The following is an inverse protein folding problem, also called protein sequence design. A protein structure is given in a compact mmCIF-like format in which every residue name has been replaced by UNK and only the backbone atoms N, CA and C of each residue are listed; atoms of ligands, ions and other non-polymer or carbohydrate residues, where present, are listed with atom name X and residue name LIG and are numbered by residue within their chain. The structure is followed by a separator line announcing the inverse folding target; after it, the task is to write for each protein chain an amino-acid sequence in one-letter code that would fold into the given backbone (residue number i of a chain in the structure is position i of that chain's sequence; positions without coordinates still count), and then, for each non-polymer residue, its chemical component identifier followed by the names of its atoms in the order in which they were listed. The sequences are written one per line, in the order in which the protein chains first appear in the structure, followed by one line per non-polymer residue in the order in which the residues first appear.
data_IF_827482584015
#
_entry.id   IF_827482584015
#
_cell.length_a   1.000
_cell.length_b   1.000
_cell.length_c   1.000
_cell.angle_alpha   90.00
_cell.angle_beta   90.00
_cell.angle_gamma   90.00
#
_symmetry.space_group_name_H-M   'P 1'
#
loop_
_entity.id
_entity.type
_entity.pdbx_description
1 polymer ?
#
# COMPACT_ATOMS: atom_id res chain seq x y z
N UNK A 1 -8.82 21.25 12.60
CA UNK A 1 -8.26 20.79 12.49
C UNK A 1 -7.46 20.22 13.21
N UNK A 2 -6.25 19.42 13.37
CA UNK A 2 -5.46 18.80 14.09
C UNK A 2 -4.08 19.16 14.08
N UNK A 3 -3.19 19.45 15.10
CA UNK A 3 -2.07 19.84 15.06
C UNK A 3 -1.17 18.72 13.98
N UNK A 4 -0.51 18.89 12.85
CA UNK A 4 0.11 17.66 12.02
C UNK A 4 -0.93 17.64 11.15
N UNK A 5 -2.10 18.12 10.71
CA UNK A 5 -2.92 17.66 10.01
C UNK A 5 -3.17 18.83 8.81
N UNK A 6 -3.03 18.24 7.56
CA UNK A 6 -2.90 19.15 6.14
C UNK A 6 -4.66 19.41 5.77
N UNK A 7 -5.05 20.83 5.71
CA UNK A 7 -6.68 20.67 5.44
C UNK A 7 -6.75 20.99 4.16
N UNK A 8 -7.29 21.33 3.35
CA UNK A 8 -7.92 22.43 2.13
C UNK A 8 -8.73 22.62 1.79
N UNK A 9 -8.91 24.12 1.15
CA UNK A 9 -10.14 24.46 0.61
C UNK A 9 -9.87 25.11 -0.63
N UNK A 10 -10.73 24.95 -1.78
CA UNK A 10 -10.65 25.08 -2.87
C UNK A 10 -11.23 26.19 -3.55
N UNK A 11 -11.06 27.33 -3.37
CA UNK A 11 -11.67 27.90 -4.40
C UNK A 11 -12.42 28.47 -5.73
N UNK A 12 -13.42 29.07 -6.21
CA UNK A 12 -13.99 28.95 -7.40
C UNK A 12 -12.97 29.70 -8.66
N UNK A 13 -12.10 30.78 -7.89
CA UNK A 13 -11.48 31.45 -8.55
C UNK A 13 -10.26 31.88 -7.63
N UNK A 14 -8.85 31.98 -8.35
CA UNK A 14 -7.95 32.44 -7.69
C UNK A 14 -8.05 33.94 -6.87
N UNK A 15 -7.24 33.62 -5.61
CA UNK A 15 -7.82 34.64 -4.87
C UNK A 15 -6.01 36.05 -5.15
N UNK A 16 -6.59 36.93 -4.83
CA UNK A 16 -5.89 38.27 -4.76
C UNK A 16 -5.19 38.41 -3.77
N UNK A 17 -5.67 37.97 -2.57
CA UNK A 17 -4.66 37.49 -1.25
C UNK A 17 -5.26 37.25 -0.30
N UNK A 18 -4.65 36.51 0.76
CA UNK A 18 -4.92 35.73 1.54
C UNK A 18 -3.95 36.20 2.59
N UNK A 19 -4.72 35.91 3.51
CA UNK A 19 -3.76 36.70 5.25
C UNK A 19 -4.43 35.66 6.39
N UNK A 20 -3.50 34.99 6.83
CA UNK A 20 -4.08 34.28 8.07
C UNK A 20 -2.82 33.89 8.99
N UNK A 21 -2.68 33.66 9.83
CA UNK A 21 -1.89 33.63 11.15
C UNK A 21 -1.22 31.65 11.19
N UNK A 22 -1.45 31.30 10.06
CA UNK A 22 -0.98 29.57 9.77
C UNK A 22 -0.12 29.87 8.59
N UNK A 23 0.42 28.79 8.40
CA UNK A 23 1.48 28.36 6.54
C UNK A 23 0.27 27.99 5.71
N UNK A 24 0.67 28.94 4.85
CA UNK A 24 -0.52 28.47 3.49
C UNK A 24 0.29 27.92 2.13
N UNK A 25 -0.17 27.12 1.45
CA UNK A 25 0.60 26.21 0.06
C UNK A 25 -0.38 26.39 -0.64
N UNK A 26 -0.34 26.99 -2.02
CA UNK A 26 -1.18 27.02 -3.05
C UNK A 26 -1.02 26.30 -4.00
N UNK A 27 -1.70 25.76 -4.36
CA UNK A 27 -1.61 25.29 -5.42
C UNK A 27 -2.69 25.64 -6.91
N UNK A 28 -2.26 25.25 -8.14
CA UNK A 28 -2.97 25.34 -8.96
C UNK A 28 -3.63 24.17 -9.71
N UNK A 29 -4.67 23.92 -10.04
CA UNK A 29 -5.52 23.37 -10.71
C UNK A 29 -5.11 22.62 -12.70
N UNK A 30 -4.25 22.85 -13.25
CA UNK A 30 -4.30 22.58 -14.51
C UNK A 30 -4.85 21.25 -14.89
N UNK A 31 -5.36 21.44 -16.20
CA UNK A 31 -6.03 20.05 -16.57
C UNK A 31 -4.64 19.23 -16.70
N UNK A 32 -5.03 18.04 -16.56
CA UNK A 32 -4.60 16.75 -17.22
C UNK A 32 -5.54 15.43 -17.83
N UNK A 33 -4.97 15.98 -19.13
CA UNK A 33 -6.26 15.33 -19.91
C UNK A 33 -7.54 15.48 -19.66
N UNK A 34 -8.35 14.75 -19.21
CA UNK A 34 -10.06 15.33 -18.91
C UNK A 34 -9.99 15.57 -17.60
N UNK A 35 -9.10 15.51 -17.08
CA UNK A 35 -9.17 15.88 -15.55
C UNK A 35 -8.28 16.87 -14.85
N UNK A 36 -8.41 17.44 -13.67
CA UNK A 36 -7.25 18.72 -12.91
C UNK A 36 -6.17 17.68 -11.82
N UNK A 37 -5.09 18.02 -11.79
CA UNK A 37 -3.93 17.99 -11.34
C UNK A 37 -3.69 19.22 -10.25
N UNK A 38 -4.21 18.51 -8.70
CA UNK A 38 -4.39 19.70 -7.88
C UNK A 38 -2.62 19.98 -7.32
N UNK A 39 -1.81 19.49 -7.40
CA UNK A 39 -0.03 19.36 -6.92
C UNK A 39 0.51 20.57 -7.67
N UNK A 40 -0.06 21.61 -8.56
CA UNK A 40 1.05 22.20 -9.36
C UNK A 40 1.43 23.78 -8.04
N UNK A 41 2.43 23.75 -7.74
CA UNK A 41 1.89 24.54 -6.70
C UNK A 41 2.47 26.07 -7.37
N UNK A 42 1.73 26.75 -7.13
CA UNK A 42 1.39 28.27 -7.53
C UNK A 42 1.66 29.36 -6.98
N UNK A 43 1.89 30.28 -7.01
CA UNK A 43 1.48 31.76 -5.98
C UNK A 43 0.13 32.18 -5.85
N UNK A 44 -0.52 32.16 -7.31
CA UNK A 44 -1.86 32.17 -7.46
C UNK A 44 -2.71 31.12 -7.33
N UNK A 45 -2.43 30.17 -7.11
CA UNK A 45 -3.46 29.12 -6.77
C UNK A 45 -4.69 29.21 -6.27
N UNK A 46 -5.36 28.56 -6.79
CA UNK A 46 -7.30 28.26 -5.99
C UNK A 46 -7.31 27.55 -5.25
N UNK A 47 -6.54 26.35 -5.33
CA UNK A 47 -6.40 25.44 -4.39
C UNK A 47 -5.72 25.87 -3.19
N UNK A 48 -5.84 26.36 -1.82
CA UNK A 48 -5.29 26.93 -0.43
C UNK A 48 -5.61 25.33 0.40
N UNK A 49 -4.00 24.87 1.04
CA UNK A 49 -3.73 24.03 1.89
C UNK A 49 -2.71 24.52 3.22
N UNK A 50 -3.40 24.61 3.79
CA UNK A 50 -3.00 24.65 5.57
C UNK A 50 -2.10 23.38 5.92
N UNK A 51 -1.13 23.25 5.72
CA UNK A 51 -0.18 22.51 6.88
C UNK A 51 -0.30 22.95 8.29
N UNK A 52 -0.41 22.51 9.01
CA UNK A 52 -1.37 23.01 10.28
C UNK A 52 0.29 22.31 11.43
N UNK A 53 1.30 23.63 11.79
CA UNK A 53 2.04 23.21 12.54
C UNK A 53 2.21 22.24 14.07
N UNK A 54 2.58 21.39 14.44
CA UNK A 54 2.40 20.91 15.15
C UNK A 54 2.45 21.50 16.95
N UNK A 55 3.43 22.99 16.52
CA UNK A 55 3.27 23.83 17.84
C UNK A 55 2.47 24.88 17.59
N UNK A 56 1.43 24.90 16.38
CA UNK A 56 0.54 25.80 16.26
C UNK A 56 -0.30 25.90 17.85
N UNK A 57 -0.65 27.61 17.87
CA UNK A 57 -1.94 27.65 18.97
C UNK A 57 -2.80 26.87 18.78
N UNK A 58 -3.82 26.14 19.75
CA UNK A 58 -4.84 26.08 20.07
C UNK A 58 -5.88 26.86 19.54
N UNK A 59 -7.26 26.88 19.39
CA UNK A 59 -8.64 27.68 18.77
C UNK A 59 -8.51 28.41 17.62
N UNK A 60 -9.04 29.26 17.21
CA UNK A 60 -9.50 29.70 16.84
C UNK A 60 -8.55 30.79 15.44
N UNK A 61 -8.42 30.76 14.50
CA UNK A 61 -7.24 31.03 13.41
C UNK A 61 -7.93 32.00 12.61
N UNK A 62 -7.57 33.23 12.76
CA UNK A 62 -8.71 34.42 11.91
C UNK A 62 -7.82 34.74 10.64
N UNK A 63 -8.91 34.38 9.36
CA UNK A 63 -8.06 35.15 8.32
C UNK A 63 -9.19 36.01 7.49
N UNK A 64 -8.67 36.49 6.29
CA UNK A 64 -9.12 37.06 4.78
C UNK A 64 -8.60 36.43 3.66
N UNK A 65 -9.54 37.05 3.21
CA UNK A 65 -9.54 36.31 1.58
C UNK A 65 -10.35 37.12 0.49
N UNK A 66 -9.33 37.71 -0.31
CA UNK A 66 -9.88 38.73 -1.35
C UNK A 66 -10.18 37.43 -2.30
N UNK A 67 -11.20 37.50 -3.01
CA UNK A 67 -11.38 36.90 -4.71
C UNK A 67 -12.63 37.54 -5.02
N UNK A 68 -12.29 38.25 -6.44
CA UNK A 68 -12.95 38.75 -7.45
C UNK A 68 -13.33 40.09 -6.96
N UNK A 69 -12.20 40.91 -6.46
CA UNK A 69 -12.37 41.94 -5.45
C UNK A 69 -13.45 42.04 -4.16
N UNK A 70 -13.81 41.28 -3.89
CA UNK A 70 -14.72 40.68 -2.57
C UNK A 70 -13.59 40.43 -1.73
N UNK A 71 -13.80 41.06 -0.08
CA UNK A 71 -13.04 39.98 0.99
C UNK A 71 -14.37 39.44 1.53
N UNK A 72 -13.70 38.13 2.10
CA UNK A 72 -14.01 37.41 3.10
C UNK A 72 -13.64 37.25 4.56
N UNK A 73 -14.37 37.09 5.82
CA UNK A 73 -13.26 36.29 6.53
C UNK A 73 -13.80 34.98 6.89
N UNK A 74 -12.40 33.59 7.35
CA UNK A 74 -12.79 32.98 7.11
C UNK A 74 -11.74 32.31 8.65
N UNK A 75 -12.19 31.10 9.12
CA UNK A 75 -11.45 30.28 10.22
C UNK A 75 -11.35 29.08 10.43
N UNK A 76 -9.96 29.00 10.73
CA UNK A 76 -9.38 27.52 10.74
C UNK A 76 -9.19 27.52 12.53
N UNK A 77 -10.27 26.20 12.73
CA UNK A 77 -10.40 25.77 14.56
C UNK A 77 -9.04 25.12 14.83
N UNK A 78 -7.92 25.16 15.04
CA UNK A 78 -6.95 24.14 15.87
C UNK A 78 -7.32 23.23 17.01
N UNK A 79 -7.82 22.04 17.10
CA UNK A 79 -8.06 21.07 17.70
C UNK A 79 -6.70 21.44 18.73
N UNK A 80 -6.65 21.15 20.34
CA UNK A 80 -6.11 21.37 21.76
C UNK A 80 -5.40 19.81 21.10
N UNK A 81 -5.37 18.88 20.31
CA UNK A 81 -4.25 17.94 20.23
C UNK A 81 -3.62 17.57 18.73
N UNK A 82 -2.20 17.10 18.64
CA UNK A 82 -1.23 16.38 17.82
C UNK A 82 -1.37 15.28 17.48
N UNK A 83 -1.60 15.26 16.00
CA UNK A 83 -1.84 14.07 15.97
C UNK A 83 -0.50 13.52 15.41
N UNK A 84 -0.10 12.20 15.75
CA UNK A 84 1.35 11.22 16.21
C UNK A 84 1.51 10.85 15.03
N UNK A 85 2.89 10.96 14.43
CA UNK A 85 4.09 10.65 13.73
C UNK A 85 3.92 9.21 12.90
N UNK A 86 3.55 8.22 13.44
CA UNK A 86 3.54 7.13 13.58
C UNK A 86 1.47 7.11 12.79
N UNK A 87 1.36 6.40 11.79
CA UNK A 87 -0.15 5.94 11.63
C UNK A 87 -0.38 4.84 12.45
N UNK A 88 -1.65 4.65 13.05
CA UNK A 88 -2.03 3.47 13.80
C UNK A 88 -2.89 2.93 12.98
N UNK A 89 -3.40 3.61 12.37
CA UNK A 89 -4.71 3.17 11.32
C UNK A 89 -4.06 3.43 9.40
N UNK A 90 -3.53 2.04 9.20
CA UNK A 90 -2.98 2.66 7.87
C UNK A 90 -3.90 2.65 6.57
N UNK A 91 -3.84 3.79 5.97
CA UNK A 91 -4.74 4.08 4.15
C UNK A 91 -3.70 3.82 3.33
N UNK A 92 -3.97 2.68 3.20
CA UNK A 92 -2.78 2.21 1.80
C UNK A 92 -3.57 2.48 0.32
N UNK A 93 -2.70 3.11 -0.18
CA UNK A 93 -2.95 3.65 -1.82
C UNK A 93 -2.21 2.42 -2.88
N UNK A 94 -2.90 1.23 -3.36
CA UNK A 94 -2.51 0.13 -3.85
C UNK A 94 -1.96 0.53 -5.37
N UNK A 95 -0.72 0.44 -6.09
CA UNK A 95 -0.07 1.23 -7.02
C UNK A 95 -0.22 -0.30 -8.00
N UNK A 96 -1.50 -0.55 -8.74
CA UNK A 96 -0.76 -1.73 -9.94
C UNK A 96 -0.33 -1.13 -11.35
N UNK A 97 0.32 -1.64 -11.82
CA UNK A 97 0.83 -1.38 -13.18
C UNK A 97 1.52 -0.06 -13.65
N UNK A 98 1.71 0.52 -12.19
CA UNK A 98 2.91 1.64 -12.43
C UNK A 98 4.12 1.35 -12.72
N UNK A 99 5.09 2.23 -13.34
CA UNK A 99 6.15 1.73 -13.66
C UNK A 99 7.18 3.08 -13.12
N UNK A 100 6.59 4.12 -12.59
CA UNK A 100 7.30 4.96 -12.35
C UNK A 100 7.23 5.39 -10.75
N UNK A 101 8.64 4.26 -9.84
CA UNK A 101 8.91 4.60 -8.97
C UNK A 101 9.29 6.13 -8.01
N UNK A 102 9.38 6.70 -8.24
CA UNK A 102 9.56 8.32 -7.97
C UNK A 102 9.46 8.77 -6.72
N UNK A 103 10.53 9.07 -6.28
CA UNK A 103 10.38 9.39 -4.62
C UNK A 103 9.13 10.62 -4.45
N UNK A 104 8.66 11.18 -4.96
CA UNK A 104 7.73 12.19 -4.94
C UNK A 104 6.44 11.56 -4.66
N UNK A 105 6.15 10.80 -5.61
CA UNK A 105 4.90 10.30 -5.09
C UNK A 105 4.63 9.44 -3.77
N UNK A 106 5.72 8.79 -3.36
CA UNK A 106 5.94 8.12 -1.68
C UNK A 106 5.78 9.64 -0.93
N UNK A 107 6.53 10.92 -1.04
CA UNK A 107 6.36 11.86 -0.36
C UNK A 107 5.20 12.63 0.01
N UNK A 108 4.45 12.63 -1.35
CA UNK A 108 3.19 13.04 -1.44
C UNK A 108 2.06 12.29 -0.60
N UNK A 109 2.29 10.75 -0.94
CA UNK A 109 1.10 10.17 -0.03
C UNK A 109 1.92 10.12 1.58
N UNK A 110 3.19 9.96 1.94
CA UNK A 110 2.83 10.16 3.50
C UNK A 110 3.05 11.82 4.15
N UNK A 111 3.35 12.38 3.45
CA UNK A 111 3.08 14.24 3.71
C UNK A 111 1.37 14.05 4.03
N UNK A 112 0.15 13.71 3.24
CA UNK A 112 -1.07 13.08 3.43
C UNK A 112 -1.58 12.25 3.94
N UNK A 113 -0.76 11.69 5.06
CA UNK A 113 -0.47 10.36 5.95
C UNK A 113 -1.35 9.32 5.56
N UNK A 114 -1.12 9.05 4.08
CA UNK A 114 -1.58 7.70 2.71
C UNK A 114 0.08 7.11 3.12
N UNK A 115 -0.38 5.73 2.72
CA UNK A 115 1.21 5.00 2.59
C UNK A 115 0.51 4.31 1.26
N UNK A 116 1.59 4.87 0.35
CA UNK A 116 1.72 4.10 -1.61
C UNK A 116 2.55 3.03 -1.13
N UNK A 117 1.75 2.19 -1.65
CA UNK A 117 2.30 0.95 -2.23
C UNK A 117 2.03 0.20 -3.27
N UNK A 118 3.49 0.13 -4.17
CA UNK A 118 3.44 0.16 -5.80
C UNK A 118 3.77 -1.89 -5.82
N UNK A 119 2.58 -2.32 -6.77
CA UNK A 119 3.49 -3.86 -6.33
C UNK A 119 4.23 -3.21 -7.67
N UNK A 120 5.54 -4.16 -7.73
CA UNK A 120 6.17 -4.24 -8.29
C UNK A 120 6.37 -5.20 -9.94
N UNK A 121 5.21 -5.62 -9.60
CA UNK A 121 5.27 -6.77 -11.02
C UNK A 121 3.86 -6.39 -11.39
N UNK A 122 3.71 -7.42 -12.56
CA UNK A 122 2.18 -7.76 -13.45
C UNK A 122 2.38 -9.40 -13.43
N UNK A 123 0.92 -9.97 -14.16
CA UNK A 123 0.39 -10.88 -14.27
C UNK A 123 1.62 -12.19 -14.88
N UNK A 124 1.91 -11.44 -15.29
CA UNK A 124 3.34 -12.90 -16.01
C UNK A 124 4.26 -12.81 -14.93
N UNK A 125 4.12 -12.26 -13.71
CA UNK A 125 5.41 -12.40 -12.80
C UNK A 125 6.71 -11.93 -12.74
N UNK A 126 7.00 -11.08 -14.23
CA UNK A 126 8.53 -10.49 -14.01
C UNK A 126 8.13 -9.20 -13.39
N UNK A 127 8.99 -8.85 -12.65
CA UNK A 127 9.29 -7.80 -11.51
C UNK A 127 9.80 -6.63 -12.65
N UNK A 128 9.08 -5.41 -12.29
CA UNK A 128 9.58 -4.24 -12.90
C UNK A 128 10.51 -3.58 -11.95
N UNK A 129 10.19 -3.63 -10.60
CA UNK A 129 11.38 -3.26 -9.55
C UNK A 129 11.94 -4.22 -8.52
N UNK A 130 13.18 -4.37 -8.53
CA UNK A 130 13.70 -5.50 -7.84
C UNK A 130 15.32 -5.52 -8.12
N UNK A 131 15.70 -6.44 -6.54
CA UNK A 131 17.29 -6.11 -6.31
C UNK A 131 17.87 -6.98 -7.56
N UNK A 132 18.95 -6.53 -8.41
CA UNK A 132 19.47 -7.43 -9.71
C UNK A 132 20.29 -8.98 -8.76
N UNK A 133 19.64 -9.69 -9.81
CA UNK A 133 19.55 -11.25 -9.58
C UNK A 133 21.01 -11.55 -10.25
N UNK A 134 21.98 -11.75 -9.86
CA UNK A 134 23.54 -12.21 -10.51
C UNK A 134 22.97 -13.95 -11.08
N UNK A 135 23.84 -14.25 -12.10
CA UNK A 135 24.05 -15.97 -11.98
C UNK A 135 24.43 -17.04 -11.26
N UNK A 136 25.00 -16.35 -10.35
CA UNK A 136 25.43 -17.61 -9.29
C UNK A 136 24.28 -17.16 -7.98
N UNK A 137 22.88 -16.67 -7.84
CA UNK A 137 22.10 -16.77 -7.21
C UNK A 137 21.78 -15.48 -6.40
N UNK A 138 22.86 -14.97 -6.13
CA UNK A 138 23.03 -13.78 -5.18
C UNK A 138 22.20 -12.46 -5.64
N UNK A 139 21.94 -11.70 -4.86
CA UNK A 139 21.10 -10.29 -5.30
C UNK A 139 22.38 -8.91 -5.20
N UNK A 140 22.40 -8.25 -6.09
CA UNK A 140 22.93 -6.72 -6.04
C UNK A 140 21.63 -6.00 -6.12
N UNK A 141 22.23 -5.53 -4.82
CA UNK A 141 21.08 -4.17 -3.92
C UNK A 141 21.52 -3.26 -3.96
N UNK A 142 22.32 -2.73 -4.95
CA UNK A 142 23.26 -1.29 -5.22
C UNK A 142 22.07 -0.74 -5.49
N UNK A 143 21.09 -0.94 -6.38
CA UNK A 143 19.80 0.06 -7.54
C UNK A 143 18.68 0.33 -6.68
N UNK A 144 18.35 -1.17 -5.94
CA UNK A 144 17.40 -1.28 -5.43
C UNK A 144 17.48 -0.19 -3.98
N UNK A 145 18.73 -0.49 -2.69
CA UNK A 145 19.07 0.58 -1.88
C UNK A 145 18.84 2.09 -2.02
N UNK A 146 19.56 2.64 -3.58
CA UNK A 146 19.23 3.81 -4.05
C UNK A 146 18.21 4.14 -3.92
N UNK A 147 17.23 3.48 -4.66
CA UNK A 147 15.54 3.73 -4.64
C UNK A 147 14.95 3.83 -3.82
N UNK A 148 15.38 2.63 -3.00
CA UNK A 148 13.69 2.54 -1.71
C UNK A 148 14.26 2.88 -0.45
N UNK A 149 15.79 2.49 -0.05
CA UNK A 149 16.37 2.89 1.37
C UNK A 149 16.31 4.45 1.93
N UNK A 150 16.43 5.52 1.22
CA UNK A 150 15.42 6.46 1.81
C UNK A 150 14.21 6.44 2.30
N UNK A 151 12.95 5.78 1.53
CA UNK A 151 11.98 5.54 2.47
C UNK A 151 11.84 4.58 3.15
N UNK A 152 12.85 3.75 3.65
CA UNK A 152 12.53 2.81 4.57
C UNK A 152 13.44 2.90 5.91
N UNK A 153 14.47 3.84 5.72
CA UNK A 153 15.02 4.49 6.32
C UNK A 153 14.26 5.97 7.18
N UNK A 154 12.77 6.53 5.84
CA UNK A 154 12.60 7.95 6.51
C UNK A 154 13.24 8.99 6.16
N UNK A 155 14.55 8.81 5.63
CA UNK A 155 15.08 9.76 5.26
C UNK A 155 14.93 10.86 4.04
N UNK A 156 13.87 10.13 3.33
CA UNK A 156 13.22 10.96 1.93
C UNK A 156 12.22 11.45 2.56
N UNK A 157 12.06 11.72 4.01
CA UNK A 157 10.58 12.21 4.83
C UNK A 157 11.10 13.29 5.77
N UNK A 158 12.41 13.50 5.96
CA UNK A 158 12.64 14.16 7.27
C UNK A 158 12.29 15.32 7.18
N UNK A 159 11.99 16.33 6.44
CA UNK A 159 11.49 17.86 5.76
C UNK A 159 10.07 17.46 5.43
N UNK A 160 9.15 16.63 5.98
CA UNK A 160 7.81 16.87 5.78
C UNK A 160 7.30 16.67 7.25
N UNK A 161 6.22 16.55 7.20
CA UNK A 161 5.12 17.60 8.38
C UNK A 161 5.07 16.02 9.60
N UNK A 162 5.96 14.50 9.38
CA UNK A 162 6.20 13.59 10.24
C UNK A 162 7.07 13.34 10.69
N UNK A 163 8.36 14.25 9.70
CA UNK A 163 9.52 13.71 9.79
C UNK A 163 10.18 12.58 9.21
N UNK A 164 11.14 12.03 9.78
CA UNK A 164 11.89 10.95 8.77
C UNK A 164 11.53 9.36 9.49
N UNK A 165 9.91 9.26 9.28
CA UNK A 165 9.08 8.23 9.63
C UNK A 165 9.37 7.08 8.41
N UNK A 166 9.94 5.74 8.47
CA UNK A 166 9.88 4.75 7.31
C UNK A 166 8.27 4.59 6.51
N UNK A 167 7.98 4.73 5.52
CA UNK A 167 6.49 4.08 5.20
C UNK A 167 6.06 2.87 5.49
N UNK A 168 5.21 2.86 5.61
CA UNK A 168 4.26 1.81 6.71
C UNK A 168 4.18 0.41 6.16
N UNK A 169 4.44 0.53 4.92
CA UNK A 169 4.05 -0.67 3.86
C UNK A 169 5.19 -0.77 2.83
N UNK A 170 5.81 -1.83 2.03
CA UNK A 170 6.39 -2.02 1.04
C UNK A 170 5.75 -3.31 0.58
N UNK A 171 5.45 -3.40 -1.03
CA UNK A 171 5.09 -5.14 -1.38
C UNK A 171 6.58 -5.53 -1.93
N UNK A 172 6.70 -6.99 -1.68
CA UNK A 172 8.50 -7.36 -1.70
C UNK A 172 7.74 -7.81 -3.56
N UNK A 173 8.92 -7.76 -4.40
CA UNK A 173 8.94 -8.07 -5.81
C UNK A 173 8.94 -9.96 -6.06
N UNK A 174 9.07 -10.68 -4.96
CA UNK A 174 8.62 -11.91 -4.64
C UNK A 174 7.19 -11.86 -4.61
N UNK A 175 7.04 -13.21 -6.24
CA UNK A 175 5.97 -13.38 -7.01
C UNK A 175 6.17 -15.26 -7.06
N UNK A 176 5.19 -15.75 -7.19
CA UNK A 176 5.22 -17.53 -7.83
C UNK A 176 6.68 -17.99 -9.25
N UNK A 177 6.90 -16.58 -10.23
CA UNK A 177 7.56 -16.78 -11.08
C UNK A 177 8.97 -16.43 -10.97
N UNK A 178 9.16 -14.91 -10.29
CA UNK A 178 10.35 -14.50 -9.84
C UNK A 178 11.02 -14.39 -8.34
N UNK A 179 12.29 -15.15 -8.12
CA UNK A 179 13.53 -14.93 -9.27
C UNK A 179 13.80 -16.48 -9.33
N UNK A 180 12.41 -17.02 -9.36
CA UNK A 180 12.83 -19.39 -9.58
C UNK A 180 12.35 -19.24 -10.88
N UNK A 181 12.31 -18.81 -11.91
CA UNK A 181 11.59 -19.02 -13.51
C UNK A 181 10.82 -20.05 -13.08
N UNK A 182 9.40 -19.92 -12.69
CA UNK A 182 8.73 -21.22 -12.31
C UNK A 182 8.65 -22.40 -13.11
N UNK A 183 8.65 -21.78 -15.18
CA UNK A 183 8.25 -22.82 -15.71
C UNK A 183 9.44 -23.60 -15.47
N UNK A 184 10.62 -23.49 -15.44
CA UNK A 184 11.55 -24.79 -15.27
C UNK A 184 11.20 -25.58 -14.50
N UNK A 185 10.48 -25.42 -13.12
CA UNK A 185 9.91 -26.35 -11.80
C UNK A 185 8.34 -26.53 -12.09
N UNK A 186 7.69 -26.19 -12.37
CA UNK A 186 6.04 -26.57 -12.50
C UNK A 186 6.05 -27.57 -13.38
N UNK A 187 5.80 -28.71 -12.83
CA UNK A 187 5.24 -29.79 -13.27
C UNK A 187 3.72 -30.34 -13.97
N UNK A 188 3.24 -29.28 -13.84
CA UNK A 188 1.13 -29.51 -13.57
C UNK A 188 0.70 -29.97 -12.59
N UNK A 189 -0.49 -29.92 -12.40
CA UNK A 189 -1.17 -31.02 -11.44
C UNK A 189 -2.38 -30.05 -10.70
N UNK A 190 -2.84 -30.93 -10.13
CA UNK A 190 -4.28 -29.50 -9.06
C UNK A 190 -3.30 -29.29 -7.43
N UNK A 191 -3.00 -30.13 -7.19
CA UNK A 191 -2.31 -30.03 -5.79
C UNK A 191 -1.01 -29.80 -5.48
N UNK A 192 -0.54 -28.43 -4.84
CA UNK A 192 0.57 -27.53 -4.61
C UNK A 192 2.11 -28.74 -4.20
N UNK A 193 1.35 -30.03 -3.88
CA UNK A 193 2.48 -30.54 -2.85
C UNK A 193 3.17 -31.53 -4.01
N UNK A 194 2.66 -31.83 -5.34
CA UNK A 194 3.36 -32.15 -6.69
C UNK A 194 3.31 -31.28 -7.79
N UNK A 195 3.11 -30.39 -7.63
CA UNK A 195 3.23 -29.59 -9.18
C UNK A 195 3.96 -28.78 -9.46
N UNK A 196 5.47 -29.11 -7.80
CA UNK A 196 6.45 -27.98 -8.35
C UNK A 196 7.59 -29.40 -7.47
N UNK A 197 9.22 -29.32 -8.54
CA UNK A 197 10.26 -29.90 -7.77
C UNK A 197 10.82 -29.12 -6.67
N UNK A 198 11.53 -30.04 -5.84
CA UNK A 198 11.88 -29.90 -4.79
C UNK A 198 12.90 -28.34 -4.62
N UNK A 199 13.63 -28.15 -5.62
CA UNK A 199 14.72 -26.75 -6.45
C UNK A 199 13.61 -25.52 -6.19
N UNK A 200 12.52 -25.83 -6.73
CA UNK A 200 11.48 -24.48 -7.13
C UNK A 200 11.68 -24.02 -5.07
N UNK A 201 11.20 -24.90 -3.96
CA UNK A 201 10.91 -24.02 -2.94
C UNK A 201 12.72 -24.24 -2.05
N UNK A 202 13.18 -24.09 -2.57
CA UNK A 202 14.87 -24.08 -1.81
C UNK A 202 15.30 -22.80 -2.34
N UNK A 203 15.09 -22.61 -3.75
CA UNK A 203 15.25 -21.13 -4.69
C UNK A 203 14.19 -19.97 -3.78
N UNK A 204 12.95 -20.21 -3.55
CA UNK A 204 11.95 -19.52 -3.09
C UNK A 204 12.61 -19.44 -1.36
N UNK A 205 12.88 -20.04 -1.05
CA UNK A 205 13.35 -20.30 0.49
C UNK A 205 14.89 -19.13 0.22
N UNK A 206 15.63 -19.33 -0.38
CA UNK A 206 17.10 -19.18 -0.26
C UNK A 206 16.58 -17.58 -1.03
N UNK A 207 15.67 -17.09 -1.61
CA UNK A 207 15.17 -15.74 -2.55
C UNK A 207 15.18 -14.93 -0.74
N UNK A 208 13.08 -14.89 -0.46
CA UNK A 208 12.82 -14.53 0.46
C UNK A 208 13.64 -14.71 1.94
N UNK A 209 14.70 -15.56 2.55
CA UNK A 209 15.59 -15.07 3.20
C UNK A 209 16.51 -14.58 3.04
N UNK A 210 17.38 -13.86 1.62
CA UNK A 210 18.15 -13.12 1.32
C UNK A 210 17.66 -11.39 1.31
N UNK A 211 16.40 -11.54 1.18
CA UNK A 211 15.65 -10.43 1.53
C UNK A 211 15.35 -9.46 2.89
N UNK A 212 15.02 -10.83 3.82
CA UNK A 212 14.72 -10.54 5.35
C UNK A 212 16.07 -10.19 5.85
N UNK A 213 17.72 -10.96 5.96
CA UNK A 213 18.97 -10.46 5.49
C UNK A 213 19.22 -9.52 5.45
N UNK A 214 18.98 -8.86 4.23
CA UNK A 214 19.25 -7.63 3.57
C UNK A 214 19.01 -6.85 4.23
N UNK A 215 17.56 -6.80 5.09
CA UNK A 215 16.86 -5.77 5.80
C UNK A 215 16.90 -5.69 6.98
N UNK A 216 17.57 -6.57 7.39
CA UNK A 216 18.37 -6.84 9.15
C UNK A 216 19.44 -6.02 8.95
N UNK A 217 19.72 -6.33 7.83
CA UNK A 217 21.35 -5.71 7.79
C UNK A 217 21.86 -4.17 7.99
N UNK A 218 20.76 -3.77 6.88
CA UNK A 218 20.19 -2.76 6.71
C UNK A 218 19.74 -1.77 8.10
N UNK A 219 19.15 -2.10 9.24
CA UNK A 219 18.33 -1.72 10.14
C UNK A 219 16.76 -1.16 9.86
N UNK A 220 16.28 -1.85 8.33
CA UNK A 220 14.97 -1.25 8.30
C UNK A 220 14.39 -2.18 9.00
N UNK A 221 13.57 -2.07 10.51
CA UNK A 221 13.02 -2.90 11.06
C UNK A 221 11.60 -1.98 10.97
N UNK A 222 11.15 -1.06 10.55
CA UNK A 222 9.52 -0.33 10.74
C UNK A 222 8.97 -0.93 10.03
N UNK A 223 8.98 -0.53 8.45
CA UNK A 223 8.14 -0.98 7.11
C UNK A 223 7.70 -2.27 7.68
N UNK A 224 6.48 -1.93 7.00
CA UNK A 224 6.06 -3.44 7.23
C UNK A 224 6.15 -4.29 5.79
N UNK A 225 7.55 -5.47 5.51
CA UNK A 225 7.34 -6.19 3.70
C UNK A 225 6.44 -7.48 3.50
N UNK A 226 5.63 -6.78 3.12
CA UNK A 226 4.45 -7.78 2.13
C UNK A 226 5.03 -8.21 0.80
N UNK A 227 4.66 -9.87 1.35
CA UNK A 227 5.31 -10.77 0.45
C UNK A 227 3.24 -11.30 -0.13
N UNK A 228 3.15 -10.87 -1.10
CA UNK A 228 1.84 -11.19 -1.90
C UNK A 228 1.77 -11.64 -3.23
N UNK A 229 0.44 -12.48 -3.18
CA UNK A 229 0.59 -13.14 -4.19
C UNK A 229 -0.65 -12.62 -5.06
N UNK A 230 -0.66 -11.72 -6.21
CA UNK A 230 -1.47 -11.04 -6.68
C UNK A 230 -2.14 -12.20 -7.99
N UNK A 231 -1.58 -12.80 -8.17
CA UNK A 231 -1.60 -13.53 -10.00
C UNK A 231 -2.86 -14.60 -9.93
N UNK A 232 -3.50 -14.43 -10.89
CA UNK A 232 -5.02 -15.42 -11.34
C UNK A 232 -4.80 -16.37 -12.58
N UNK A 233 -5.37 -17.57 -12.15
CA UNK A 233 -4.67 -18.61 -13.21
C UNK A 233 -5.63 -18.08 -14.29
N UNK A 234 -6.92 -17.04 -14.35
CA UNK A 234 -7.75 -17.29 -15.48
C UNK A 234 -7.63 -16.48 -16.50
N UNK A 235 -6.42 -15.61 -15.64
CA UNK A 235 -6.04 -14.36 -17.03
C UNK A 235 -5.73 -15.18 -17.95
N UNK A 236 -5.08 -16.35 -18.00
CA UNK A 236 -4.96 -17.22 -19.40
C UNK A 236 -5.73 -17.71 -20.04
N UNK A 237 -7.02 -17.35 -19.75
CA UNK A 237 -8.34 -17.39 -20.05
C UNK A 237 -8.14 -16.10 -21.37
N UNK A 238 -9.41 -17.12 -22.75
CA UNK A 238 -9.48 -15.86 -23.35
C UNK A 238 -10.81 -15.20 -23.22
N UNK A 239 -10.66 -13.65 -23.36
CA UNK A 239 -11.42 -13.07 -24.05
C UNK A 239 -12.35 -12.66 -24.86
N UNK A 240 -12.97 -11.84 -25.23
CA UNK A 240 -13.76 -10.84 -26.04
C UNK A 240 -13.76 -11.68 -27.69
N UNK A 241 -13.80 -13.43 -27.71
CA UNK A 241 -13.72 -14.34 -28.58
C UNK A 241 -12.26 -14.57 -29.20
N UNK A 242 -11.52 -13.97 -28.28
CA UNK A 242 -10.03 -14.42 -28.50
C UNK A 242 -9.53 -15.90 -28.07
N UNK A 243 -8.63 -16.71 -28.48
CA UNK A 243 -7.85 -17.16 -27.61
C UNK A 243 -7.36 -17.27 -26.52
N UNK A 244 -7.37 -18.04 -25.42
CA UNK A 244 -6.27 -18.04 -24.21
C UNK A 244 -4.79 -17.60 -24.20
N UNK A 245 -4.28 -17.31 -23.61
CA UNK A 245 -2.48 -17.28 -23.48
C UNK A 245 -1.83 -18.17 -22.62
N UNK A 246 -1.32 -18.60 -22.45
CA UNK A 246 -0.60 -19.54 -21.63
C UNK A 246 0.62 -18.41 -20.71
N UNK A 247 0.98 -17.47 -21.73
CA UNK A 247 2.37 -16.64 -21.33
C UNK A 247 1.44 -15.31 -20.50
N UNK A 248 0.26 -15.18 -20.47
CA UNK A 248 -0.17 -13.78 -20.13
C UNK A 248 -0.24 -14.03 -18.63
N UNK A 249 -0.04 -14.84 -18.24
CA UNK A 249 -0.27 -15.32 -16.49
C UNK A 249 1.02 -16.56 -16.24
N UNK A 250 1.35 -15.72 -15.41
CA UNK A 250 2.33 -17.19 -14.78
C UNK A 250 1.39 -17.89 -13.74
N UNK A 251 0.44 -17.41 -13.18
CA UNK A 251 0.24 -18.14 -11.82
C UNK A 251 -0.71 -19.52 -12.13
N UNK A 252 -0.72 -20.81 -11.67
CA UNK A 252 -1.35 -22.00 -11.42
C UNK A 252 -2.49 -21.86 -10.61
N UNK A 253 -2.57 -21.05 -9.75
CA UNK A 253 -4.03 -20.97 -9.08
C UNK A 253 -4.66 -19.54 -8.56
N UNK A 254 -5.46 -19.27 -8.52
CA UNK A 254 -6.22 -18.16 -8.33
C UNK A 254 -5.55 -17.75 -6.72
N UNK A 255 -4.55 -17.09 -6.61
CA UNK A 255 -4.10 -16.52 -5.25
C UNK A 255 -4.63 -15.01 -4.95
N UNK A 256 -4.78 -14.18 -5.68
CA UNK A 256 -5.83 -12.96 -5.00
C UNK A 256 -7.20 -13.43 -4.91
N UNK A 257 -7.65 -13.24 -4.12
CA UNK A 257 -9.26 -13.44 -4.28
C UNK A 257 -9.33 -14.94 -4.35
N UNK A 258 -8.71 -15.85 -3.36
CA UNK A 258 -8.94 -17.54 -4.11
C UNK A 258 -9.94 -17.87 -3.89
N UNK A 259 -10.64 -18.69 -4.74
CA UNK A 259 -12.11 -19.23 -5.20
C UNK A 259 -12.09 -20.93 -4.20
N UNK A 260 -11.81 -21.93 -4.56
CA UNK A 260 -11.58 -22.97 -4.21
C UNK A 260 -10.51 -23.38 -3.80
N UNK A 261 -10.39 -24.85 -2.94
CA UNK A 261 -9.69 -25.46 -1.86
C UNK A 261 -8.25 -25.32 -2.36
N UNK A 262 -8.21 -26.13 -3.90
CA UNK A 262 -6.57 -25.81 -3.78
C UNK A 262 -6.03 -24.07 -4.19
N UNK A 263 -6.76 -23.67 -4.24
CA UNK A 263 -6.24 -22.18 -4.47
C UNK A 263 -5.64 -21.69 -2.57
N UNK A 264 -6.29 -22.22 -1.20
CA UNK A 264 -6.01 -21.93 -0.46
C UNK A 264 -5.06 -22.65 0.13
N UNK A 265 -5.00 -24.27 -0.16
CA UNK A 265 -3.70 -25.16 -0.30
C UNK A 265 -2.93 -24.44 -1.32
N UNK A 266 -2.49 -24.37 -2.09
CA UNK A 266 -1.21 -23.22 -2.67
C UNK A 266 -0.71 -22.16 -1.78
N UNK A 267 -1.56 -21.20 -2.05
CA UNK A 267 -1.15 -20.10 -0.37
C UNK A 267 -0.48 -20.51 0.39
N UNK A 268 -1.20 -21.66 1.41
CA UNK A 268 -0.58 -22.26 2.53
C UNK A 268 0.85 -22.52 2.56
N UNK A 269 0.85 -23.10 1.42
CA UNK A 269 2.52 -23.46 0.98
C UNK A 269 3.44 -22.72 0.94
N UNK A 270 2.94 -21.23 -0.06
CA UNK A 270 3.89 -20.52 -0.09
C UNK A 270 4.10 -20.02 0.99
N UNK A 271 2.86 -19.72 1.55
CA UNK A 271 3.51 -18.85 3.39
C UNK A 271 4.14 -19.33 4.31
N UNK A 272 4.02 -21.02 4.27
CA UNK A 272 4.80 -21.75 5.30
C UNK A 272 6.21 -21.71 5.08
N UNK A 273 6.53 -21.99 3.69
CA UNK A 273 7.90 -21.50 2.86
C UNK A 273 8.39 -20.36 3.03
N UNK A 274 7.76 -19.57 2.63
CA UNK A 274 8.16 -18.04 3.25
C UNK A 274 8.29 -17.98 4.50
N UNK A 275 7.45 -17.99 5.67
CA UNK A 275 8.02 -18.06 7.05
C UNK A 275 9.32 -18.57 7.50
N UNK A 276 9.37 -19.99 7.22
CA UNK A 276 10.49 -20.81 6.98
C UNK A 276 11.59 -19.99 6.92
N UNK A 277 12.13 -19.37 5.36
CA UNK A 277 13.06 -18.49 5.18
C UNK A 277 13.02 -17.09 5.73
N UNK A 278 12.44 -16.81 6.18
CA UNK A 278 12.30 -15.46 6.72
C UNK A 278 12.71 -15.47 8.54
N UNK A 279 12.43 -16.76 9.42
CA UNK A 279 12.13 -16.96 10.72
C UNK A 279 13.62 -16.00 11.24
N UNK A 280 14.56 -16.24 10.67
CA UNK A 280 16.25 -15.68 10.97
C UNK A 280 15.66 -14.73 11.59
N UNK A 281 15.37 -13.77 10.72
CA UNK A 281 15.20 -12.08 11.00
C UNK A 281 14.04 -11.66 11.60
N UNK A 282 13.83 -12.33 12.74
CA UNK A 282 12.61 -12.15 13.45
C UNK A 282 12.21 -9.81 13.91
N UNK A 283 13.59 -9.54 14.03
CA UNK A 283 13.13 -8.08 14.08
C UNK A 283 13.19 -7.19 12.87
N UNK A 284 12.64 -8.01 11.69
CA UNK A 284 12.32 -7.32 10.77
C UNK A 284 10.99 -7.72 10.57
N UNK A 285 9.84 -6.80 9.96
CA UNK A 285 8.59 -6.86 9.95
C UNK A 285 8.17 -7.48 8.55
N UNK A 286 8.51 -8.86 8.51
CA UNK A 286 8.13 -9.48 6.99
C UNK A 286 6.64 -9.71 7.41
N UNK A 287 6.30 -9.83 6.13
CA UNK A 287 4.58 -9.91 6.20
C UNK A 287 4.07 -10.89 4.85
N UNK A 288 3.18 -11.75 5.16
CA UNK A 288 2.68 -12.67 4.45
C UNK A 288 1.20 -12.28 4.28
N UNK A 289 0.76 -11.60 3.30
CA UNK A 289 -0.87 -10.84 2.73
C UNK A 289 -1.12 -10.86 2.00
N UNK A 290 -2.57 -11.55 2.04
CA UNK A 290 -3.45 -11.93 1.53
C UNK A 290 -4.72 -11.26 1.01
N UNK A 291 -5.14 -10.59 -0.31
CA UNK A 291 -6.15 -10.07 -0.79
C UNK A 291 -7.46 -11.19 -0.62
N UNK A 292 -8.17 -11.31 0.44
CA UNK A 292 -9.08 -12.70 0.37
C UNK A 292 -10.60 -11.56 0.60
N UNK A 293 -10.92 -12.02 -0.90
CA UNK A 293 -12.44 -10.84 -0.34
C UNK A 293 -13.40 -11.99 0.15
N UNK A 294 -13.66 -13.21 0.20
CA UNK A 294 -14.44 -14.06 0.86
C UNK A 294 -13.42 -14.85 2.08
N UNK A 295 -13.18 -13.97 3.08
CA UNK A 295 -12.36 -14.76 4.51
C UNK A 295 -13.45 -15.83 4.64
N UNK A 296 -14.24 -16.05 4.59
CA UNK A 296 -15.25 -16.85 5.09
C UNK A 296 -15.40 -18.28 3.98
N UNK A 297 -14.27 -18.55 3.01
CA UNK A 297 -14.44 -19.49 2.43
C UNK A 297 -13.06 -20.17 2.78
N UNK A 298 -12.41 -19.37 3.32
CA UNK A 298 -10.96 -20.04 3.89
C UNK A 298 -10.64 -20.90 4.88
N UNK A 299 -12.00 -21.20 5.68
CA UNK A 299 -12.07 -21.81 6.89
C UNK A 299 -11.50 -21.93 7.80
N UNK A 300 -10.41 -22.90 8.06
CA UNK A 300 -9.01 -22.82 8.59
C UNK A 300 -7.62 -23.21 8.22
N UNK A 301 -7.93 -23.22 6.79
CA UNK A 301 -6.71 -23.70 6.07
C UNK A 301 -5.34 -22.83 5.96
N UNK A 302 -5.83 -21.07 5.99
CA UNK A 302 -4.72 -20.16 6.34
C UNK A 302 -4.72 -19.36 8.31
N UNK A 303 -5.23 -20.64 8.81
CA UNK A 303 -4.53 -20.41 10.32
C UNK A 303 -3.08 -20.61 10.76
N UNK A 304 -2.34 -19.19 11.05
CA UNK A 304 -1.65 -18.92 11.49
C UNK A 304 -0.41 -18.55 10.43
N UNK A 305 -1.02 -18.36 9.33
CA UNK A 305 -0.39 -18.52 8.17
C UNK A 305 0.02 -17.13 7.49
N UNK A 306 -1.39 -16.01 7.16
CA UNK A 306 -1.15 -14.72 6.45
C UNK A 306 -1.45 -14.21 8.02
N UNK A 307 -0.21 -13.08 7.79
CA UNK A 307 -0.37 -11.52 8.63
C UNK A 307 -0.80 -10.42 9.08
N UNK A 308 -1.13 -10.51 7.32
CA UNK A 308 -1.91 -9.25 6.53
C UNK A 308 -3.00 -9.94 6.04
N UNK A 309 -4.19 -9.76 6.38
CA UNK A 309 -5.24 -9.88 5.31
C UNK A 309 -6.37 -9.17 5.03
N UNK A 310 -6.44 -8.71 3.35
CA UNK A 310 -7.23 -7.28 3.11
C UNK A 310 -8.07 -8.33 2.43
N UNK A 311 -9.92 -7.47 3.18
CA UNK A 311 -11.17 -8.36 3.03
C UNK A 311 -11.66 -7.42 2.12
N UNK A 312 -12.95 -7.85 1.95
CA UNK A 312 -14.08 -7.13 0.94
C UNK A 312 -14.91 -6.54 1.97
N UNK A 313 -15.88 -5.86 0.99
CA UNK A 313 -17.08 -5.35 2.47
C UNK A 313 -17.67 -6.46 3.11
N UNK A 314 -17.81 -7.58 2.80
CA UNK A 314 -17.67 -9.04 4.00
C UNK A 314 -17.40 -8.56 5.42
N UNK A 315 -16.35 -7.45 5.14
CA UNK A 315 -16.25 -7.16 6.36
C UNK A 315 -18.20 -6.40 7.26
N UNK A 316 -18.27 -5.60 6.95
CA UNK A 316 -19.67 -5.17 7.61
C UNK A 316 -20.51 -6.52 7.92
N UNK A 317 -20.84 -7.76 7.32
CA UNK A 317 -22.26 -8.66 7.42
C UNK A 317 -21.39 -9.25 8.31
N UNK A 318 -19.91 -9.80 8.53
CA UNK A 318 -19.22 -11.01 9.73
C UNK A 318 -18.01 -9.98 10.39
N UNK A 319 -18.42 -9.08 10.78
CA UNK A 319 -16.96 -8.58 11.32
C UNK A 319 -16.36 -9.05 12.69
N UNK A 320 -17.17 -9.69 13.33
CA UNK A 320 -16.56 -10.88 14.56
C UNK A 320 -15.82 -11.85 13.73
N UNK A 321 -16.49 -12.27 12.83
CA UNK A 321 -15.80 -13.22 12.27
C UNK A 321 -14.35 -13.19 12.11
N UNK A 322 -14.64 -12.31 11.38
CA UNK A 322 -12.93 -11.94 10.20
C UNK A 322 -12.10 -10.91 11.57
N UNK A 323 -12.59 -10.34 12.24
CA UNK A 323 -11.51 -9.56 12.81
C UNK A 323 -11.33 -10.62 14.40
N UNK A 324 -12.16 -11.14 14.79
CA UNK A 324 -12.24 -12.39 16.04
C UNK A 324 -11.46 -13.46 15.50
N UNK A 325 -11.01 -14.10 14.30
CA UNK A 325 -10.24 -15.09 13.45
C UNK A 325 -8.58 -14.02 13.34
N UNK A 326 -8.89 -12.86 12.89
CA UNK A 326 -7.15 -12.31 12.70
C UNK A 326 -7.08 -11.49 13.79
N UNK A 327 -7.37 -11.54 15.05
CA UNK A 327 -6.94 -11.34 16.34
C UNK A 327 -6.17 -12.56 16.77
N UNK A 328 -6.94 -13.54 17.12
CA UNK A 328 -6.79 -15.25 17.14
C UNK A 328 -4.96 -14.92 17.52
N UNK A 329 -4.93 -14.62 15.72
CA UNK A 329 -3.37 -15.08 15.04
C UNK A 329 -2.39 -14.02 15.13
N UNK A 330 -2.63 -12.82 15.47
CA UNK A 330 -2.15 -11.84 15.68
C UNK A 330 -1.97 -10.90 14.54
N UNK A 331 -2.95 -11.10 13.40
CA UNK A 331 -2.59 -10.77 11.56
C UNK A 331 -3.64 -9.36 12.15
N UNK A 332 -3.15 -8.39 10.82
CA UNK A 332 -3.84 -7.12 10.54
C UNK A 332 -4.84 -7.33 9.60
N UNK A 333 -5.83 -6.51 9.79
CA UNK A 333 -7.02 -6.99 9.10
C UNK A 333 -7.28 -5.51 8.14
N UNK A 334 -6.94 -5.23 6.66
CA UNK A 334 -7.69 -4.14 6.26
C UNK A 334 -8.93 -4.40 5.46
N UNK A 335 -9.95 -3.35 5.41
CA UNK A 335 -10.76 -3.80 4.05
C UNK A 335 -10.87 -2.94 2.60
N UNK A 336 -10.14 -3.66 1.25
CA UNK A 336 -10.66 -3.09 0.73
C UNK A 336 -11.67 -2.51 -0.25
N UNK A 337 -11.57 -1.09 -0.95
CA UNK A 337 -12.26 -0.48 -1.32
C UNK A 337 -12.27 0.29 -2.90
N UNK A 338 -12.76 1.49 -3.19
CA UNK A 338 -12.34 2.18 -3.97
C UNK A 338 -12.68 4.17 -3.56
N UNK A 339 -11.80 4.44 -4.63
CA UNK A 339 -11.64 6.20 -3.95
C UNK A 339 -13.04 6.75 -4.92
N UNK A 340 -13.37 7.26 -3.78
CA UNK A 340 -14.67 7.93 -5.12
C UNK A 340 -14.46 8.39 -6.01
N UNK A 341 -15.31 8.65 -6.83
CA UNK A 341 -15.15 8.79 -8.61
C UNK A 341 -15.15 10.10 -8.38
N UNK A 342 -14.17 11.11 -9.38
CA UNK A 342 -14.66 12.55 -9.72
C UNK A 342 -15.93 12.92 -9.82
N UNK A 343 -16.22 14.05 -9.17
CA UNK A 343 -17.42 14.27 -8.75
C UNK A 343 -18.61 13.75 -8.25
N UNK A 344 -17.98 12.96 -7.22
CA UNK A 344 -18.25 12.76 -6.05
C UNK A 344 -17.99 13.20 -4.86
N UNK A 345 -18.44 13.35 -3.76
CA UNK A 345 -17.67 14.06 -2.63
C UNK A 345 -16.75 12.94 -1.91
N UNK A 346 -15.83 13.76 -1.80
CA UNK A 346 -14.46 13.11 -0.73
C UNK A 346 -14.38 12.59 0.24
N UNK A 347 -15.61 12.98 0.91
CA UNK A 347 -15.78 12.30 2.41
C UNK A 347 -16.40 11.17 2.28
N UNK A 348 -16.68 10.88 1.00
CA UNK A 348 -16.89 8.99 1.39
C UNK A 348 -15.51 8.41 1.88
N UNK A 349 -13.93 8.73 1.45
CA UNK A 349 -13.36 8.36 1.46
C UNK A 349 -12.82 8.28 3.12
N UNK A 350 -12.93 9.43 3.49
CA UNK A 350 -13.17 9.35 5.04
C UNK A 350 -14.00 9.11 5.45
N UNK A 351 -15.02 8.63 4.91
CA UNK A 351 -16.35 7.32 5.71
C UNK A 351 -15.83 6.33 6.06
N UNK A 352 -15.64 5.98 4.77
CA UNK A 352 -14.79 4.11 4.45
C UNK A 352 -13.82 4.10 5.96
N UNK A 353 -12.74 5.23 5.68
CA UNK A 353 -11.96 4.76 6.81
C UNK A 353 -12.51 4.73 8.65
N UNK A 354 -13.50 5.92 8.34
CA UNK A 354 -13.87 5.60 9.82
C UNK A 354 -15.02 4.53 10.28
N UNK A 355 -15.77 3.94 8.52
CA UNK A 355 -16.53 2.81 9.14
C UNK A 355 -15.33 1.23 9.26
N UNK A 356 -14.42 1.37 8.41
CA UNK A 356 -13.20 0.36 8.98
C UNK A 356 -12.85 0.54 10.06
N UNK A 357 -12.47 1.52 10.70
CA UNK A 357 -11.50 1.64 11.54
C UNK A 357 -13.23 1.15 13.41
N UNK A 358 -13.97 1.83 12.61
CA UNK A 358 -15.20 1.44 14.20
C UNK A 358 -15.73 -0.35 13.42
N UNK A 359 -15.81 -0.81 12.47
CA UNK A 359 -15.78 -2.24 12.50
C UNK A 359 -14.17 -3.15 13.10
N UNK A 360 -13.28 -2.53 13.37
CA UNK A 360 -11.92 -3.03 14.44
C UNK A 360 -11.16 -3.65 13.53
N UNK A 361 -11.15 -3.27 12.12
CA UNK A 361 -9.77 -3.55 11.32
C UNK A 361 -8.39 -2.05 11.33
N UNK A 362 -8.01 -2.33 11.04
CA UNK A 362 -6.25 -1.71 11.16
C UNK A 362 -6.18 -0.92 9.97
N UNK A 363 -6.71 -0.95 9.06
CA UNK A 363 -6.79 -0.35 7.98
C UNK A 363 -7.23 -0.13 6.40
N UNK A 364 -7.27 0.53 5.41
CA UNK A 364 -8.15 0.66 4.37
C UNK A 364 -6.71 0.17 2.98
N UNK A 365 -7.46 -0.55 1.73
CA UNK A 365 -6.75 -0.32 0.50
C UNK A 365 -7.65 -0.15 -0.44
#
# INVERSE_FOLDING_TARGET
AAKGEAVTMRLPTSPEKISIDLPVRRYDLPPVGAFEDPLVAAANGRLLEFQIPKDARAGEHRGTLQVAGQEYAFTVHVWNFTLPDRLSFVAQMNGYGMSDMSRDWFRLAHEHRLTLNMLPYGWTGRVTAAPKLRPDGSFDWQDWDKLLGPLLDGSAFADLPRGPVPTEALYLPLNENWPMAHERHFKGGYWIEHAYDDAYWQEFRAAAGSFARHFAEKGWHETTFEFYLNNKVYFKNGKNGKPGNWKACSAPWIFDEPQHTQDFWAIRRFGLEYWEAVKASADVRMAFRLDVSRPEWQRDLLDGVSSVDVVSGTLRDYPRRVVGRNRRDGKQTYMYGTVSKLGQPLAINAAWCAETWALGADGVV
#
